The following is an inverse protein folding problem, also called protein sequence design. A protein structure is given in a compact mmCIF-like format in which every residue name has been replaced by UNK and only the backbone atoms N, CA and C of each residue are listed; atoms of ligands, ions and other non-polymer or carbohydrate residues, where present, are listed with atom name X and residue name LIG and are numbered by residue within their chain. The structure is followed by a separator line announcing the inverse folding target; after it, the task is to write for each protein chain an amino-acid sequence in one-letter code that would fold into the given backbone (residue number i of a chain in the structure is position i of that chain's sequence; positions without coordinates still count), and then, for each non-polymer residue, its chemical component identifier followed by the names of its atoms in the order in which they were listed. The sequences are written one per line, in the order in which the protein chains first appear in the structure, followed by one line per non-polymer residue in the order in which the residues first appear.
data_IF_389407689480
#
_entry.id   IF_389407689480
#
_cell.length_a   1.000
_cell.length_b   1.000
_cell.length_c   1.000
_cell.angle_alpha   90.00
_cell.angle_beta   90.00
_cell.angle_gamma   90.00
#
_symmetry.space_group_name_H-M   'P 1'
#
loop_
_entity.id
_entity.type
_entity.pdbx_description
1 polymer ?
#
# COMPACT_ATOMS: atom_id res chain seq x y z
N UNK A 1 12.01 53.97 6.08
CA UNK A 1 11.07 53.08 6.55
C UNK A 1 11.60 52.97 7.99
N UNK A 2 10.96 52.46 9.34
CA UNK A 2 11.09 51.33 10.63
C UNK A 2 10.63 50.36 10.97
N UNK A 3 10.91 49.86 12.14
CA UNK A 3 10.01 48.59 11.95
C UNK A 3 8.94 48.87 12.49
N UNK A 4 8.31 49.95 12.98
CA UNK A 4 6.98 50.34 13.60
C UNK A 4 6.01 51.25 12.69
N UNK A 5 6.56 51.69 11.78
CA UNK A 5 5.84 51.57 10.20
C UNK A 5 5.34 50.16 10.08
N UNK A 6 6.56 49.70 9.86
CA UNK A 6 5.89 48.14 8.95
C UNK A 6 4.80 47.35 10.08
N UNK A 7 4.98 47.39 11.19
CA UNK A 7 3.99 46.80 11.88
C UNK A 7 2.88 47.49 12.05
N UNK A 8 2.48 48.58 11.81
CA UNK A 8 1.29 49.52 11.45
C UNK A 8 0.68 49.33 10.27
N UNK A 9 1.27 48.92 9.24
CA UNK A 9 0.56 48.64 8.16
C UNK A 9 0.30 46.87 7.91
N UNK A 10 0.35 46.38 8.98
CA UNK A 10 -0.25 44.83 9.27
C UNK A 10 -1.65 45.07 9.23
N UNK A 11 -2.85 44.48 8.47
CA UNK A 11 -3.76 44.65 8.60
C UNK A 11 -4.45 43.55 10.15
N UNK A 12 -5.90 44.09 10.06
CA UNK A 12 -6.58 43.62 11.36
C UNK A 12 -6.82 42.21 11.15
N UNK A 13 -7.26 41.53 11.89
CA UNK A 13 -8.23 40.69 11.42
C UNK A 13 -9.82 40.99 10.86
N UNK A 14 -10.16 41.94 11.42
CA UNK A 14 -11.62 42.93 10.90
C UNK A 14 -11.43 42.96 9.59
N UNK A 15 -10.14 43.54 8.76
CA UNK A 15 -9.88 44.04 7.61
C UNK A 15 -9.31 42.82 6.49
N UNK A 16 -9.00 42.02 7.35
CA UNK A 16 -9.01 40.56 6.35
C UNK A 16 -10.44 39.87 6.13
N UNK A 17 -11.00 39.87 7.02
CA UNK A 17 -12.08 39.20 7.21
C UNK A 17 -13.22 39.79 6.40
N UNK A 18 -13.18 41.20 6.14
CA UNK A 18 -13.69 41.95 5.09
C UNK A 18 -13.71 41.95 4.27
N UNK A 19 -12.33 41.16 3.44
CA UNK A 19 -12.15 40.62 1.70
C UNK A 19 -13.36 40.08 1.30
N UNK A 20 -13.14 40.25 0.11
CA UNK A 20 -14.63 39.85 -0.72
C UNK A 20 -13.40 37.91 -0.83
N UNK A 21 -12.68 38.06 -1.24
CA UNK A 21 -12.42 36.31 -1.02
C UNK A 21 -12.18 35.54 0.25
N UNK A 22 -12.13 36.33 1.43
CA UNK A 22 -12.38 35.79 2.47
C UNK A 22 -14.02 35.60 3.04
N UNK A 23 -14.86 36.43 2.60
CA UNK A 23 -15.94 36.20 2.72
C UNK A 23 -16.46 34.94 1.71
N UNK A 24 -16.21 34.72 0.75
CA UNK A 24 -16.56 33.66 0.09
C UNK A 24 -16.07 32.61 0.59
N UNK A 25 -14.89 32.49 0.85
CA UNK A 25 -14.49 31.45 1.88
C UNK A 25 -15.23 30.73 2.68
N UNK A 26 -16.11 31.81 3.70
CA UNK A 26 -16.88 31.43 4.31
C UNK A 26 -17.70 30.43 3.79
N UNK A 27 -18.37 30.28 2.87
CA UNK A 27 -19.36 28.91 2.48
C UNK A 27 -18.51 27.81 2.64
N UNK A 28 -16.89 27.51 2.19
CA UNK A 28 -16.37 26.48 2.20
C UNK A 28 -15.78 26.19 2.85
N UNK A 29 -15.36 27.44 4.04
CA UNK A 29 -14.42 26.84 5.62
C UNK A 29 -15.29 27.22 7.03
N UNK A 30 -15.20 26.40 7.91
CA UNK A 30 -15.70 26.91 8.94
C UNK A 30 -15.23 28.15 9.53
N UNK A 31 -16.34 29.33 10.19
CA UNK A 31 -15.46 30.19 10.75
C UNK A 31 -14.38 30.43 11.46
N UNK A 32 -14.44 29.26 12.19
CA UNK A 32 -13.22 29.23 13.64
C UNK A 32 -11.82 28.74 12.71
N UNK A 33 -12.02 27.83 11.74
CA UNK A 33 -10.58 27.84 10.89
C UNK A 33 -9.93 29.10 10.15
N UNK A 34 -10.88 29.42 9.39
CA UNK A 34 -10.82 30.72 9.09
C UNK A 34 -10.38 31.87 10.00
N UNK A 35 -10.83 32.07 10.76
CA UNK A 35 -9.93 33.12 11.46
C UNK A 35 -8.70 32.24 12.22
N UNK A 36 -8.60 31.18 12.62
CA UNK A 36 -7.10 30.57 13.39
C UNK A 36 -6.29 30.93 11.96
N UNK A 37 -6.57 30.74 10.74
CA UNK A 37 -5.85 31.17 9.41
C UNK A 37 -5.19 32.83 9.60
N UNK A 38 -6.01 33.84 9.38
CA UNK A 38 -5.77 34.50 10.02
C UNK A 38 -5.48 34.84 10.82
N UNK A 39 -5.46 34.67 12.17
CA UNK A 39 -4.55 35.10 13.04
C UNK A 39 -3.03 34.29 12.62
N UNK A 40 -2.82 33.07 12.12
CA UNK A 40 -1.34 32.82 12.09
C UNK A 40 -0.99 33.39 10.73
N UNK A 41 -1.34 33.76 9.26
CA UNK A 41 -0.77 34.30 8.34
C UNK A 41 -0.57 35.96 9.23
N UNK A 42 -1.60 36.75 9.60
CA UNK A 42 -0.81 37.67 10.19
C UNK A 42 -0.06 37.57 11.07
N UNK A 43 0.14 36.58 12.42
CA UNK A 43 1.52 36.47 12.98
C UNK A 43 2.86 35.77 12.15
N UNK A 44 2.47 35.32 11.03
CA UNK A 44 3.96 35.11 10.01
C UNK A 44 4.51 36.08 9.75
N UNK A 45 3.97 36.86 9.07
CA UNK A 45 4.13 38.49 8.64
C UNK A 45 4.73 39.51 9.85
N UNK A 46 4.28 39.03 10.97
CA UNK A 46 4.61 39.47 12.43
C UNK A 46 6.23 39.22 12.44
N UNK A 47 6.91 38.17 12.61
CA UNK A 47 7.77 37.43 12.89
C UNK A 47 8.45 37.65 11.92
N UNK A 48 8.03 37.80 10.80
CA UNK A 48 9.48 37.83 9.31
C UNK A 48 9.78 39.48 9.39
N UNK A 49 8.81 40.43 9.72
CA UNK A 49 9.21 41.60 10.32
C UNK A 49 10.21 42.10 12.03
N UNK A 50 9.62 41.15 12.99
CA UNK A 50 10.66 40.88 14.14
C UNK A 50 12.36 40.69 13.36
N UNK A 51 12.36 39.83 12.43
CA UNK A 51 13.44 38.90 11.98
C UNK A 51 14.07 40.20 10.77
N UNK A 52 13.48 41.07 10.27
CA UNK A 52 13.79 41.50 9.34
C UNK A 52 15.27 42.21 9.91
N UNK A 53 16.36 42.70 8.86
CA UNK A 53 17.34 43.43 8.68
C UNK A 53 17.02 45.32 8.42
N UNK A 54 17.71 46.14 9.05
CA UNK A 54 17.46 47.61 8.88
C UNK A 54 17.53 47.99 7.22
N UNK A 55 18.64 46.96 6.60
CA UNK A 55 19.10 47.33 5.01
C UNK A 55 17.88 46.76 4.27
N UNK A 56 17.15 45.41 4.99
CA UNK A 56 15.54 45.57 3.96
C UNK A 56 14.25 46.29 4.25
N UNK A 57 14.02 47.15 4.82
CA UNK A 57 12.59 47.46 5.48
C UNK A 57 12.32 48.34 4.39
N UNK A 58 13.13 48.72 3.35
CA UNK A 58 12.44 49.96 2.67
C UNK A 58 11.80 48.97 1.13
N UNK A 59 12.32 47.38 1.41
CA UNK A 59 12.15 46.66 0.35
C UNK A 59 11.28 45.88 0.74
N UNK A 60 10.23 45.82 2.20
CA UNK A 60 9.81 44.91 2.15
C UNK A 60 7.97 45.11 2.21
N UNK A 61 6.83 44.67 1.51
CA UNK A 61 5.69 44.98 0.92
C UNK A 61 4.66 44.02 1.81
N UNK A 62 3.78 44.86 2.63
CA UNK A 62 3.16 43.82 3.11
C UNK A 62 1.67 44.47 2.04
N UNK A 63 1.28 43.21 1.63
CA UNK A 63 0.32 43.40 0.65
C UNK A 63 -1.29 42.34 1.26
N UNK A 64 -2.15 43.10 1.38
CA UNK A 64 -3.33 42.00 2.04
C UNK A 64 -4.03 41.42 1.01
N UNK A 65 -4.00 41.55 -0.61
CA UNK A 65 -3.70 40.48 -0.94
C UNK A 65 -2.98 39.40 -0.69
N UNK A 66 -1.53 39.44 -0.72
CA UNK A 66 -0.69 38.15 -0.65
C UNK A 66 -0.97 37.81 1.04
N UNK A 67 -1.97 38.21 1.86
CA UNK A 67 -1.92 37.43 3.29
C UNK A 67 -3.41 37.07 3.08
N UNK A 68 -4.15 37.61 2.34
CA UNK A 68 -5.68 36.77 1.78
C UNK A 68 -5.40 35.32 1.10
N UNK A 69 -4.18 35.39 0.31
CA UNK A 69 -3.63 34.16 -0.48
C UNK A 69 -3.65 32.94 0.59
N UNK A 70 -2.43 33.49 1.57
CA UNK A 70 -1.82 32.92 2.37
C UNK A 70 -2.93 32.29 3.43
N UNK A 71 -3.95 33.32 4.05
CA UNK A 71 -5.26 32.76 4.67
C UNK A 71 -5.46 31.50 3.64
N UNK A 72 -6.48 31.41 2.41
CA UNK A 72 -7.03 30.89 1.87
C UNK A 72 -6.29 29.15 1.67
N UNK A 73 -4.91 29.58 1.50
CA UNK A 73 -4.04 28.56 1.40
C UNK A 73 -3.97 27.73 2.74
N UNK A 74 -3.52 28.23 4.08
CA UNK A 74 -3.62 27.52 5.07
C UNK A 74 -5.11 27.18 5.75
N UNK A 75 -6.45 27.50 5.57
CA UNK A 75 -7.66 27.28 5.18
C UNK A 75 -7.71 25.73 4.58
N UNK A 76 -6.97 25.61 3.48
CA UNK A 76 -7.63 24.33 2.32
C UNK A 76 -6.58 23.41 3.55
N UNK A 77 -5.20 23.78 3.38
CA UNK A 77 -4.71 22.72 4.16
C UNK A 77 -4.95 21.97 5.57
N UNK A 78 -5.60 23.17 6.45
CA UNK A 78 -6.44 22.89 7.46
C UNK A 78 -7.66 21.98 7.82
N UNK A 79 -8.34 22.34 6.93
CA UNK A 79 -9.74 21.69 6.39
C UNK A 79 -9.98 20.39 5.32
N UNK A 80 -8.56 20.06 4.58
CA UNK A 80 -8.30 19.29 3.39
C UNK A 80 -8.31 17.82 4.51
N UNK A 81 -8.97 16.94 3.91
CA UNK A 81 -8.69 15.09 4.47
C UNK A 81 -6.62 15.05 4.43
N UNK A 82 -6.32 14.83 5.60
CA UNK A 82 -5.00 14.42 5.94
C UNK A 82 -4.40 13.01 4.78
N UNK A 83 -5.19 12.27 4.13
CA UNK A 83 -4.97 11.30 3.52
C UNK A 83 -4.89 11.91 2.02
N UNK A 84 -4.01 11.96 1.23
CA UNK A 84 -4.11 12.81 -0.05
C UNK A 84 -3.84 11.40 -1.22
N UNK A 85 -4.43 11.87 -2.46
CA UNK A 85 -4.20 11.44 -3.50
C UNK A 85 -2.64 11.72 -3.98
N UNK A 86 -2.18 11.02 -4.39
CA UNK A 86 -0.46 11.00 -4.94
C UNK A 86 -0.39 10.68 -6.16
N UNK A 87 0.86 10.97 -7.08
CA UNK A 87 0.92 9.90 -8.39
C UNK A 87 2.69 9.83 -8.22
N UNK A 88 2.58 8.41 -8.24
CA UNK A 88 3.83 7.05 -8.02
C UNK A 88 4.00 7.31 -9.22
N UNK A 89 5.17 7.97 -9.41
CA UNK A 89 6.49 7.95 -10.37
C UNK A 89 7.51 7.05 -10.15
N UNK A 90 7.56 6.30 -8.94
CA UNK A 90 8.93 6.29 -8.56
C UNK A 90 9.11 4.55 -9.35
N UNK A 91 8.00 3.55 -9.75
CA UNK A 91 8.11 2.65 -10.40
C UNK A 91 7.61 1.32 -9.46
N UNK A 92 7.97 1.75 -8.34
CA UNK A 92 7.28 0.64 -7.45
C UNK A 92 5.68 0.84 -7.17
N UNK A 93 5.61 -0.99 -7.95
CA UNK A 93 4.14 -1.16 -7.79
C UNK A 93 3.28 -1.58 -6.44
N UNK A 94 3.98 -2.23 -5.81
CA UNK A 94 3.27 -2.46 -4.39
C UNK A 94 4.05 -1.61 -3.63
N UNK A 95 4.24 -0.32 -3.84
CA UNK A 95 4.46 0.93 -2.77
C UNK A 95 4.45 0.72 -1.09
N UNK A 96 4.62 0.38 -0.19
CA UNK A 96 3.85 0.15 0.96
C UNK A 96 3.98 1.30 1.50
N UNK A 97 4.89 2.60 1.50
CA UNK A 97 4.26 4.06 1.91
C UNK A 97 3.04 4.54 1.15
N UNK A 98 2.88 3.66 0.23
CA UNK A 98 1.62 4.59 -1.14
C UNK A 98 0.76 4.18 -0.87
N UNK A 99 0.24 3.04 -0.15
CA UNK A 99 -0.71 2.10 -0.09
C UNK A 99 -0.54 1.08 -0.50
N UNK A 100 0.22 -0.09 -0.76
CA UNK A 100 0.25 -1.01 -1.75
C UNK A 100 -0.38 -1.12 -2.78
N UNK A 101 -1.27 -2.45 -2.86
CA UNK A 101 -2.37 -2.42 -4.10
C UNK A 101 -3.55 -1.36 -4.49
N UNK A 102 -4.07 -1.55 -5.80
CA UNK A 102 -4.81 -0.48 -6.29
C UNK A 102 -6.07 -1.09 -6.45
N UNK A 103 -7.26 -0.89 -5.81
CA UNK A 103 -8.33 -0.82 -6.65
C UNK A 103 -8.81 -0.95 -8.16
N UNK A 104 -9.53 -1.97 -8.10
CA UNK A 104 -9.82 -1.02 -10.02
C UNK A 104 -11.12 -0.37 -10.33
N UNK A 105 -10.96 0.35 -10.85
CA UNK A 105 -11.91 1.84 -11.13
C UNK A 105 -13.53 0.69 -11.44
N UNK A 106 -13.10 -0.21 -11.78
CA UNK A 106 -14.49 -1.28 -12.25
C UNK A 106 -15.80 -1.60 -11.06
N UNK A 107 -15.05 -1.67 -10.20
CA UNK A 107 -15.26 -1.62 -8.64
C UNK A 107 -16.22 -0.66 -8.13
N UNK A 108 -15.84 0.69 -8.73
CA UNK A 108 -15.91 1.72 -8.18
C UNK A 108 -17.53 2.00 -7.45
N UNK A 109 -18.55 1.91 -8.22
CA UNK A 109 -20.19 1.93 -8.26
C UNK A 109 -20.63 0.75 -6.90
N UNK A 110 -19.66 -0.27 -7.29
CA UNK A 110 -20.17 -1.50 -6.11
C UNK A 110 -19.88 -1.10 -4.89
N UNK A 111 -18.70 -0.86 -4.66
CA UNK A 111 -18.37 -0.22 -3.10
C UNK A 111 -19.10 0.96 -2.82
N UNK A 112 -19.81 2.07 -3.38
CA UNK A 112 -20.58 3.32 -3.47
C UNK A 112 -21.52 2.73 -2.96
N UNK A 113 -22.54 1.66 -3.76
CA UNK A 113 -23.75 1.16 -3.05
C UNK A 113 -23.62 0.54 -2.10
N UNK A 114 -22.93 -0.44 -2.03
CA UNK A 114 -22.35 -0.98 -0.77
C UNK A 114 -21.81 -0.03 0.52
N UNK A 115 -21.68 1.32 0.41
CA UNK A 115 -21.10 2.31 1.80
C UNK A 115 -22.61 2.56 1.73
N UNK A 116 -23.31 3.33 0.55
CA UNK A 116 -24.26 4.37 1.14
C UNK A 116 -25.62 3.84 0.93
N UNK A 117 -25.69 2.60 0.79
CA UNK A 117 -26.88 2.01 1.28
C UNK A 117 -26.93 0.85 2.45
N UNK A 118 -28.05 0.42 2.85
CA UNK A 118 -27.86 -0.84 3.12
C UNK A 118 -27.95 -1.98 2.33
N UNK A 119 -27.26 -2.79 2.99
CA UNK A 119 -27.10 -4.71 2.36
C UNK A 119 -26.97 -5.35 2.70
N UNK A 120 -27.37 -6.94 2.38
CA UNK A 120 -27.41 -8.01 3.18
C UNK A 120 -26.09 -8.86 3.81
N UNK A 121 -25.23 -8.13 3.98
CA UNK A 121 -23.92 -8.18 4.51
C UNK A 121 -23.83 -9.17 5.92
N UNK A 122 -25.01 -9.51 6.39
CA UNK A 122 -25.34 -10.03 7.56
C UNK A 122 -26.94 -10.77 7.63
N UNK A 123 -27.34 -10.91 6.39
CA UNK A 123 -28.61 -11.17 6.21
C UNK A 123 -29.10 -11.95 5.01
N UNK A 124 -29.19 -13.23 5.12
CA UNK A 124 -29.86 -14.22 4.14
C UNK A 124 -30.95 -14.17 3.63
N UNK A 125 -30.79 -14.16 2.10
CA UNK A 125 -32.04 -13.29 1.51
C UNK A 125 -33.35 -14.69 1.32
N UNK A 126 -32.73 -15.56 1.23
CA UNK A 126 -33.34 -16.78 0.90
C UNK A 126 -34.24 -17.47 2.03
N UNK A 127 -33.67 -17.28 3.16
CA UNK A 127 -33.61 -17.59 4.54
C UNK A 127 -34.39 -16.37 5.01
N UNK A 128 -34.72 -15.07 5.06
CA UNK A 128 -35.57 -14.58 4.95
C UNK A 128 -34.79 -14.20 7.35
N UNK A 129 -33.74 -14.21 7.18
CA UNK A 129 -32.95 -14.20 8.58
C UNK A 129 -31.49 -14.08 8.78
N UNK A 130 -30.83 -13.96 10.06
CA UNK A 130 -29.56 -13.11 10.34
C UNK A 130 -28.44 -14.13 9.33
N UNK A 131 -27.82 -14.05 8.57
CA UNK A 131 -26.55 -14.74 8.03
C UNK A 131 -25.10 -14.42 8.33
N UNK A 132 -24.22 -14.88 8.07
CA UNK A 132 -22.26 -14.95 8.44
C UNK A 132 -22.14 -14.11 6.84
N UNK A 133 -22.02 -13.16 7.37
CA UNK A 133 -20.78 -12.24 6.22
C UNK A 133 -19.95 -12.85 5.56
N UNK A 134 -19.12 -14.16 6.19
CA UNK A 134 -18.34 -14.62 5.57
C UNK A 134 -18.89 -15.24 4.05
N UNK A 135 -19.83 -15.47 3.97
CA UNK A 135 -20.40 -16.86 2.43
C UNK A 135 -19.94 -15.65 1.32
N UNK A 136 -20.27 -14.68 1.71
CA UNK A 136 -20.06 -13.84 0.18
C UNK A 136 -18.96 -13.68 -0.24
N UNK A 137 -17.58 -14.11 0.35
CA UNK A 137 -16.81 -14.90 -0.33
C UNK A 137 -16.20 -15.92 -0.17
N UNK A 138 -16.86 -16.67 0.39
CA UNK A 138 -16.38 -18.52 0.67
C UNK A 138 -16.76 -19.18 -0.42
N UNK A 139 -17.34 -19.05 -1.42
CA UNK A 139 -17.69 -19.59 -2.75
C UNK A 139 -16.33 -19.23 -3.55
N UNK A 140 -16.55 -18.04 -4.05
CA UNK A 140 -15.32 -17.64 -4.64
C UNK A 140 -14.16 -18.05 -4.48
N UNK A 141 -13.60 -18.11 -3.13
CA UNK A 141 -12.10 -18.22 -3.01
C UNK A 141 -12.29 -19.75 -2.91
N UNK A 142 -13.03 -20.38 -2.79
CA UNK A 142 -12.94 -22.10 -2.51
C UNK A 142 -12.71 -22.25 -4.06
N UNK A 143 -13.49 -21.51 -5.06
CA UNK A 143 -13.35 -21.99 -6.40
C UNK A 143 -11.84 -21.63 -6.74
N UNK A 144 -11.22 -20.59 -6.77
CA UNK A 144 -9.84 -20.36 -7.24
C UNK A 144 -8.76 -21.22 -6.24
N UNK A 145 -8.91 -21.57 -5.28
CA UNK A 145 -7.94 -22.24 -4.41
C UNK A 145 -8.22 -23.67 -4.14
N UNK A 146 -9.29 -24.21 -4.36
CA UNK A 146 -9.49 -25.58 -4.46
C UNK A 146 -9.93 -26.41 -2.89
N UNK A 147 -10.05 -25.25 -1.68
CA UNK A 147 -9.87 -25.36 -0.19
C UNK A 147 -10.85 -25.59 0.04
N UNK A 148 -11.32 -26.59 1.63
CA UNK A 148 -11.98 -27.02 1.68
C UNK A 148 -12.98 -25.92 2.24
N UNK A 149 -12.68 -25.16 3.01
CA UNK A 149 -13.48 -24.26 3.45
C UNK A 149 -12.39 -22.71 3.91
N UNK A 150 -13.16 -21.77 4.17
CA UNK A 150 -12.44 -20.27 3.66
C UNK A 150 -13.19 -19.28 4.76
N UNK A 151 -11.80 -18.47 5.76
CA UNK A 151 -12.20 -17.54 6.66
C UNK A 151 -11.41 -16.01 6.12
N UNK A 152 -11.88 -14.90 6.38
CA UNK A 152 -11.38 -13.92 6.14
C UNK A 152 -11.57 -13.00 7.37
N UNK A 153 -10.27 -12.27 7.70
CA UNK A 153 -10.26 -11.52 8.84
C UNK A 153 -9.38 -10.44 8.14
N UNK A 154 -8.87 -9.15 9.11
CA UNK A 154 -9.03 -7.81 8.57
C UNK A 154 -7.49 -7.44 7.83
N UNK A 155 -6.45 -8.49 8.47
CA UNK A 155 -4.66 -8.69 7.24
C UNK A 155 -4.47 -9.57 7.83
N UNK A 156 -3.26 -10.06 6.92
CA UNK A 156 -2.62 -11.18 7.09
C UNK A 156 -1.90 -11.68 8.81
N UNK A 157 -1.38 -10.79 9.27
CA UNK A 157 -1.37 -10.72 10.43
C UNK A 157 -2.19 -11.06 11.61
N UNK A 158 -3.72 -10.60 11.30
CA UNK A 158 -4.29 -11.24 11.95
C UNK A 158 -5.01 -12.20 12.04
N UNK A 159 -4.47 -12.94 10.46
CA UNK A 159 -4.83 -14.38 10.02
C UNK A 159 -4.10 -15.25 10.72
N UNK A 160 -2.13 -15.09 10.81
CA UNK A 160 -1.27 -15.79 11.48
C UNK A 160 -1.67 -15.98 12.91
N UNK A 161 -2.10 -14.79 13.59
CA UNK A 161 -2.66 -14.73 15.10
C UNK A 161 -3.85 -15.41 15.55
N UNK A 162 -4.89 -15.47 14.19
CA UNK A 162 -5.89 -16.39 14.51
C UNK A 162 -5.72 -17.62 14.43
N UNK A 163 -5.01 -18.25 13.33
CA UNK A 163 -4.58 -19.45 13.30
C UNK A 163 -3.54 -20.14 14.78
N UNK A 164 -2.82 -19.54 14.58
CA UNK A 164 -1.85 -20.08 16.20
C UNK A 164 -3.02 -20.18 17.20
N UNK A 165 -3.73 -19.02 17.58
CA UNK A 165 -4.31 -19.38 19.10
C UNK A 165 -5.38 -20.10 19.02
N UNK A 166 -6.00 -20.54 17.47
CA UNK A 166 -6.66 -21.87 17.59
C UNK A 166 -6.33 -22.93 17.56
N UNK A 167 -4.74 -23.16 16.65
CA UNK A 167 -4.62 -24.33 16.35
C UNK A 167 -3.27 -24.94 17.86
N UNK A 168 -2.49 -24.19 18.03
CA UNK A 168 -1.40 -24.17 18.89
C UNK A 168 -1.09 -23.79 20.27
N UNK A 169 -2.57 -23.11 21.06
CA UNK A 169 -2.28 -22.13 22.08
C UNK A 169 -2.12 -23.11 23.20
N UNK A 170 -1.44 -22.98 24.36
CA UNK A 170 -0.94 -24.15 25.13
C UNK A 170 0.28 -25.12 24.79
N UNK A 171 0.56 -24.96 23.52
CA UNK A 171 1.38 -26.25 23.08
C UNK A 171 2.70 -25.33 22.16
N UNK A 172 3.13 -25.75 21.39
CA UNK A 172 4.57 -25.35 20.94
C UNK A 172 3.84 -25.71 19.06
N UNK A 173 4.92 -24.50 18.59
CA UNK A 173 4.33 -24.08 16.57
C UNK A 173 6.14 -24.01 16.44
N UNK A 174 6.77 -25.65 15.75
CA UNK A 174 7.78 -25.19 15.01
C UNK A 174 7.79 -24.62 13.89
N UNK A 175 9.01 -23.84 14.23
CA UNK A 175 9.23 -22.99 12.61
C UNK A 175 10.78 -23.00 12.89
N UNK A 176 11.25 -22.67 11.31
CA UNK A 176 12.54 -22.38 11.02
C UNK A 176 13.11 -20.75 11.38
N UNK A 177 14.33 -20.88 12.12
CA UNK A 177 14.86 -19.62 12.69
C UNK A 177 14.75 -18.67 11.79
N UNK A 178 15.49 -19.15 10.08
CA UNK A 178 15.45 -18.46 8.91
C UNK A 178 13.91 -17.95 8.64
N UNK A 179 12.75 -18.14 9.06
CA UNK A 179 11.88 -17.77 8.59
C UNK A 179 10.61 -16.97 9.99
N UNK A 180 11.75 -16.66 10.58
CA UNK A 180 11.22 -15.57 11.78
C UNK A 180 11.08 -14.03 10.99
N UNK A 181 10.50 -13.56 10.03
CA UNK A 181 10.45 -12.51 9.34
C UNK A 181 10.32 -11.28 10.22
N UNK A 182 10.73 -10.24 9.96
CA UNK A 182 9.65 -8.82 10.53
C UNK A 182 9.33 -7.92 9.19
N UNK A 183 7.81 -7.92 8.95
CA UNK A 183 7.55 -7.02 7.82
C UNK A 183 6.81 -5.70 7.95
N UNK A 184 7.01 -4.97 7.51
CA UNK A 184 7.16 -3.26 7.35
C UNK A 184 7.90 -2.76 8.62
N UNK A 185 7.45 -2.31 9.15
CA UNK A 185 8.27 -1.26 10.64
C UNK A 185 7.74 -1.68 12.15
N UNK A 186 6.83 -2.71 12.50
CA UNK A 186 6.18 -2.90 13.17
C UNK A 186 5.56 -4.83 13.27
N UNK A 187 5.65 -5.44 12.56
CA UNK A 187 5.08 -6.72 12.76
C UNK A 187 6.32 -7.59 12.75
N UNK A 188 6.37 -8.58 13.74
CA UNK A 188 7.22 -9.55 13.76
C UNK A 188 6.55 -10.28 14.16
N UNK A 189 7.21 -11.68 13.38
CA UNK A 189 6.40 -12.93 13.89
C UNK A 189 6.57 -13.58 14.69
N UNK A 190 7.51 -13.32 15.91
CA UNK A 190 8.22 -14.02 17.00
C UNK A 190 7.03 -13.27 17.80
N UNK A 191 6.72 -11.80 17.63
CA UNK A 191 5.82 -11.25 18.75
C UNK A 191 4.34 -11.20 18.29
N UNK A 192 3.76 -12.06 17.04
CA UNK A 192 2.79 -12.47 17.04
C UNK A 192 2.43 -13.51 17.59
N UNK A 193 3.32 -14.33 17.28
CA UNK A 193 2.98 -15.84 17.90
C UNK A 193 3.20 -15.70 19.63
N UNK A 194 3.53 -14.60 20.44
CA UNK A 194 4.02 -14.86 21.17
C UNK A 194 2.07 -14.33 21.91
N UNK A 195 1.57 -13.32 21.20
CA UNK A 195 -0.03 -13.05 21.69
C UNK A 195 -0.81 -14.23 21.28
N UNK A 196 -0.21 -14.93 20.43
CA UNK A 196 -1.24 -16.03 19.91
C UNK A 196 -1.55 -17.42 21.37
N UNK A 197 -0.70 -17.44 22.24
CA UNK A 197 -0.27 -18.13 23.13
C UNK A 197 0.23 -19.61 23.02
N UNK A 198 0.96 -19.74 22.07
CA UNK A 198 1.75 -20.46 21.45
C UNK A 198 3.19 -20.25 21.72
N UNK A 199 3.75 -21.58 21.98
CA UNK A 199 5.22 -21.88 22.35
C UNK A 199 5.80 -21.89 20.90
N UNK A 200 6.57 -21.00 20.61
CA UNK A 200 7.76 -20.67 19.68
C UNK A 200 8.88 -21.46 19.73
N UNK A 201 8.94 -22.73 19.11
CA UNK A 201 9.80 -23.71 18.57
C UNK A 201 10.70 -23.76 17.51
N UNK A 202 11.66 -22.73 17.25
CA UNK A 202 12.72 -22.25 16.69
C UNK A 202 13.88 -23.39 16.23
N UNK A 203 13.97 -23.75 14.72
CA UNK A 203 14.82 -25.17 14.54
C UNK A 203 15.63 -24.61 13.57
N UNK A 204 16.93 -25.40 13.38
CA UNK A 204 17.79 -24.68 11.88
C UNK A 204 18.24 -23.21 12.45
N UNK A 205 19.24 -23.15 11.21
CA UNK A 205 19.54 -22.06 11.20
C UNK A 205 18.81 -20.60 10.61
N UNK A 206 19.65 -19.58 10.46
CA UNK A 206 19.09 -18.65 9.49
C UNK A 206 19.21 -19.07 8.32
N UNK A 207 20.22 -19.08 7.81
CA UNK A 207 20.54 -18.92 6.08
C UNK A 207 20.21 -21.08 6.14
N UNK A 208 20.23 -21.89 6.71
CA UNK A 208 19.88 -23.06 6.50
C UNK A 208 19.43 -23.94 7.30
N UNK A 209 18.22 -25.30 7.14
CA UNK A 209 17.31 -25.58 7.74
C UNK A 209 16.98 -26.64 7.02
N UNK A 210 16.99 -27.93 7.96
CA UNK A 210 16.67 -29.21 7.28
C UNK A 210 16.00 -29.74 7.59
N UNK A 211 14.96 -30.78 6.85
CA UNK A 211 13.69 -31.70 7.70
C UNK A 211 14.06 -32.03 8.65
N UNK A 212 15.05 -32.61 8.82
CA UNK A 212 15.52 -33.39 10.65
C UNK A 212 15.82 -32.42 11.40
N UNK A 213 15.85 -30.97 11.07
CA UNK A 213 15.94 -29.98 12.38
C UNK A 213 14.18 -30.14 12.76
N UNK A 214 13.26 -30.01 12.00
CA UNK A 214 11.75 -29.84 11.87
C UNK A 214 11.93 -31.55 13.34
N UNK A 215 11.75 -32.77 13.05
CA UNK A 215 11.39 -34.21 13.25
C UNK A 215 12.09 -33.88 14.57
N UNK A 216 13.29 -33.47 14.79
CA UNK A 216 14.14 -33.85 16.06
C UNK A 216 13.58 -32.53 17.06
N UNK A 217 12.58 -31.75 16.82
CA UNK A 217 12.04 -30.67 17.73
C UNK A 217 10.30 -31.40 17.93
N UNK A 218 10.38 -32.46 17.46
CA UNK A 218 8.43 -32.95 17.52
C UNK A 218 8.63 -33.53 19.01
N UNK A 219 7.44 -33.25 19.76
CA UNK A 219 7.62 -33.99 21.14
C UNK A 219 5.26 -34.00 21.58
N UNK A 220 5.19 -34.53 22.86
CA UNK A 220 4.17 -34.35 23.08
C UNK A 220 3.33 -33.03 23.08
N UNK A 221 4.05 -32.04 23.34
CA UNK A 221 3.66 -30.40 23.31
C UNK A 221 3.18 -29.90 21.74
N UNK A 222 4.13 -30.37 20.90
CA UNK A 222 4.04 -30.03 19.37
C UNK A 222 3.07 -29.83 19.07
N UNK A 223 2.03 -28.59 18.65
CA UNK A 223 0.92 -29.14 18.19
C UNK A 223 0.62 -28.59 16.52
N UNK A 224 1.93 -28.04 15.95
CA UNK A 224 1.78 -27.51 14.30
C UNK A 224 3.26 -27.26 13.62
N UNK A 225 3.23 -27.97 12.51
CA UNK A 225 4.76 -27.33 11.54
C UNK A 225 4.17 -26.21 10.97
N UNK A 226 4.99 -25.34 11.53
CA UNK A 226 5.11 -23.98 10.39
C UNK A 226 5.40 -23.41 9.82
N UNK A 227 5.14 -23.12 8.05
CA UNK A 227 6.15 -22.43 7.10
C UNK A 227 5.60 -21.37 7.48
N UNK A 228 6.39 -20.19 7.11
CA UNK A 228 6.68 -18.34 6.61
C UNK A 228 7.51 -18.56 5.29
N UNK A 229 6.89 -17.49 4.45
CA UNK A 229 7.36 -17.71 3.33
C UNK A 229 8.07 -16.02 3.37
N UNK A 230 9.87 -15.89 3.16
CA UNK A 230 10.18 -14.69 3.01
C UNK A 230 10.13 -13.84 2.48
N UNK A 231 8.46 -13.14 2.11
CA UNK A 231 7.84 -12.35 1.06
C UNK A 231 8.36 -10.66 1.12
N UNK A 232 9.55 -10.39 1.74
CA UNK A 232 10.15 -8.94 2.17
C UNK A 232 11.78 -9.18 2.47
N UNK A 233 12.03 -10.15 2.37
CA UNK A 233 13.73 -10.40 1.96
C UNK A 233 13.87 -11.73 1.34
N UNK A 234 15.63 -11.60 1.27
CA UNK A 234 16.03 -12.55 0.48
C UNK A 234 17.50 -13.35 1.46
N UNK A 235 17.66 -14.29 1.41
CA UNK A 235 18.74 -14.41 1.86
C UNK A 235 19.71 -14.83 0.95
N UNK A 236 20.65 -14.71 0.57
CA UNK A 236 21.91 -15.08 -0.96
C UNK A 236 23.28 -15.65 -0.11
N UNK A 237 23.65 -16.81 -0.66
CA UNK A 237 24.77 -17.49 -0.64
C UNK A 237 24.36 -18.88 -0.40
N UNK A 238 24.91 -19.19 0.89
CA UNK A 238 24.63 -21.24 1.39
C UNK A 238 23.52 -20.99 1.72
N UNK A 239 22.57 -21.44 1.24
CA UNK A 239 21.11 -21.57 1.79
C UNK A 239 20.44 -22.19 1.39
N UNK A 240 19.26 -23.17 2.70
CA UNK A 240 18.69 -24.59 2.52
C UNK A 240 17.05 -24.02 3.11
N UNK A 241 16.32 -24.19 2.37
CA UNK A 241 14.95 -24.20 3.05
C UNK A 241 14.22 -25.44 2.58
N UNK A 242 13.17 -26.07 4.29
CA UNK A 242 12.89 -27.42 3.67
C UNK A 242 11.22 -26.73 2.96
N UNK A 243 10.64 -27.84 2.19
CA UNK A 243 9.40 -27.23 1.24
C UNK A 243 8.49 -27.65 1.78
N UNK A 244 7.37 -27.07 1.24
CA UNK A 244 5.93 -27.25 1.90
C UNK A 244 5.32 -28.78 1.72
N UNK A 245 5.97 -29.18 0.91
CA UNK A 245 5.16 -30.88 0.72
C UNK A 245 6.03 -31.81 1.69
N UNK A 246 7.64 -31.32 1.78
CA UNK A 246 8.48 -32.49 2.37
C UNK A 246 7.70 -32.40 3.99
N UNK A 247 7.60 -30.83 4.48
CA UNK A 247 6.71 -30.63 5.65
C UNK A 247 5.39 -31.43 5.67
N UNK A 248 4.70 -31.36 4.94
CA UNK A 248 3.11 -31.91 4.62
C UNK A 248 3.44 -33.48 4.87
N UNK A 249 4.48 -34.12 4.44
CA UNK A 249 4.69 -35.52 4.68
C UNK A 249 5.21 -36.01 6.05
N UNK A 250 6.10 -35.18 6.63
CA UNK A 250 6.11 -34.78 8.17
C UNK A 250 5.43 -35.03 8.88
N UNK A 251 4.26 -33.78 8.55
CA UNK A 251 3.10 -33.52 9.33
C UNK A 251 2.33 -34.94 9.35
N UNK A 252 2.20 -35.91 8.40
CA UNK A 252 0.99 -37.06 8.14
C UNK A 252 1.96 -38.06 8.87
N UNK A 253 3.22 -38.34 8.96
CA UNK A 253 4.22 -39.20 9.76
C UNK A 253 3.57 -39.61 11.34
N UNK A 254 3.54 -37.96 11.67
CA UNK A 254 3.64 -37.79 12.96
C UNK A 254 1.97 -37.39 13.72
N UNK A 255 0.98 -37.35 12.55
CA UNK A 255 -0.49 -36.90 12.75
C UNK A 255 -0.62 -35.16 12.90
N UNK A 256 0.36 -34.06 12.52
CA UNK A 256 0.31 -32.75 12.86
C UNK A 256 -0.37 -32.07 11.26
N UNK A 257 -0.88 -31.08 11.66
CA UNK A 257 -1.44 -30.20 11.10
C UNK A 257 -0.24 -29.11 10.15
N UNK A 258 0.10 -28.66 9.01
CA UNK A 258 0.58 -28.09 8.34
C UNK A 258 0.40 -26.95 8.18
N UNK A 259 0.99 -25.65 8.32
CA UNK A 259 0.55 -23.95 8.32
C UNK A 259 1.49 -23.31 7.25
N UNK A 260 0.76 -23.39 5.88
CA UNK A 260 1.86 -22.18 5.40
C UNK A 260 1.79 -20.41 5.75
N UNK A 261 2.19 -19.90 6.00
CA UNK A 261 1.84 -18.62 6.01
C UNK A 261 2.70 -17.83 4.69
N UNK A 262 1.80 -17.86 3.94
CA UNK A 262 2.39 -17.36 2.16
C UNK A 262 2.45 -16.09 2.30
N UNK A 263 2.09 -15.21 2.92
CA UNK A 263 1.86 -13.96 2.73
C UNK A 263 1.70 -13.07 1.57
N UNK A 264 2.34 -13.39 0.69
CA UNK A 264 2.31 -12.49 -0.71
C UNK A 264 0.85 -13.16 -1.28
N UNK A 265 -0.10 -13.59 -1.51
CA UNK A 265 -1.25 -13.95 -2.01
C UNK A 265 -1.01 -13.77 -3.40
N UNK A 266 -0.46 -14.34 -4.10
CA UNK A 266 0.00 -14.63 -5.57
C UNK A 266 -1.35 -15.92 -6.15
N UNK A 267 -2.24 -15.27 -6.88
CA UNK A 267 -3.32 -16.39 -7.59
C UNK A 267 -2.81 -16.51 -9.21
N UNK A 268 -2.15 -15.48 -9.69
CA UNK A 268 -1.10 -15.77 -10.95
C UNK A 268 -0.33 -15.66 -11.35
N UNK A 269 0.25 -17.21 -11.58
CA UNK A 269 1.68 -17.31 -12.00
C UNK A 269 2.44 -15.75 -12.69
N UNK A 270 3.21 -14.69 -12.17
CA UNK A 270 3.92 -14.04 -12.84
C UNK A 270 5.03 -14.18 -13.70
N UNK A 271 5.51 -15.75 -13.61
CA UNK A 271 6.67 -15.78 -14.20
C UNK A 271 6.55 -15.79 -15.64
N UNK A 272 5.06 -16.41 -16.17
CA UNK A 272 4.90 -16.47 -17.54
C UNK A 272 4.75 -14.48 -18.47
N UNK A 273 4.86 -13.77 -17.29
CA UNK A 273 5.21 -12.13 -17.79
C UNK A 273 6.66 -12.01 -17.70
N UNK A 274 7.92 -12.95 -17.09
CA UNK A 274 9.00 -12.46 -17.07
C UNK A 274 9.57 -11.81 -16.28
N UNK A 275 8.66 -12.35 -14.61
CA UNK A 275 9.28 -11.88 -13.32
C UNK A 275 9.83 -13.15 -12.80
N UNK A 276 10.89 -13.41 -11.67
CA UNK A 276 10.81 -14.54 -11.28
C UNK A 276 9.26 -15.47 -10.45
N UNK A 277 9.62 -16.72 -10.63
CA UNK A 277 8.76 -17.47 -9.93
C UNK A 277 8.05 -17.13 -8.19
N UNK A 278 7.35 -16.96 -8.01
CA UNK A 278 6.46 -17.07 -6.70
C UNK A 278 5.34 -17.80 -6.49
N UNK A 279 5.50 -18.63 -5.22
CA UNK A 279 4.09 -19.94 -5.11
C UNK A 279 3.09 -18.84 -4.87
N UNK A 280 1.90 -19.74 -5.94
CA UNK A 280 1.05 -19.29 -5.41
C UNK A 280 -0.05 -20.02 -4.38
N UNK A 281 -1.25 -19.39 -3.50
CA UNK A 281 -1.68 -20.12 -2.97
C UNK A 281 -2.75 -21.54 -3.60
N UNK A 282 -2.53 -21.26 -4.66
CA UNK A 282 -2.79 -23.36 -5.48
C UNK A 282 -2.13 -24.10 -5.35
N UNK A 283 -0.81 -24.16 -5.38
CA UNK A 283 0.59 -24.59 -5.46
C UNK A 283 0.72 -25.10 -3.89
N UNK A 284 0.46 -23.97 -2.74
CA UNK A 284 0.61 -24.47 -1.38
C UNK A 284 -0.67 -25.25 -1.30
N UNK A 285 -2.06 -25.42 -1.67
CA UNK A 285 -2.91 -26.01 -0.89
C UNK A 285 -2.92 -27.50 -1.67
N UNK A 286 -1.88 -27.37 -3.23
CA UNK A 286 -1.61 -28.24 -3.78
C UNK A 286 -0.90 -29.88 -3.14
N UNK A 287 0.02 -28.81 -2.28
CA UNK A 287 1.34 -29.31 -2.38
C UNK A 287 0.93 -29.96 -0.85
N UNK A 288 -0.38 -30.05 -0.39
CA UNK A 288 -1.12 -30.39 0.83
C UNK A 288 -0.83 -29.92 2.42
N UNK A 289 -0.35 -28.43 2.23
CA UNK A 289 -1.01 -27.45 3.30
C UNK A 289 -2.20 -27.68 3.98
N UNK A 290 -2.53 -27.72 5.51
CA UNK A 290 -3.61 -28.08 5.87
C UNK A 290 -4.39 -26.51 6.48
N UNK A 291 -3.41 -25.59 6.30
CA UNK A 291 -4.01 -24.44 6.27
C UNK A 291 -3.10 -23.32 5.65
N UNK A 292 -3.25 -22.04 4.61
CA UNK A 292 -2.56 -21.64 4.02
C UNK A 292 -3.45 -19.88 4.31
N UNK A 293 -1.99 -18.86 4.93
CA UNK A 293 -2.55 -17.36 4.87
C UNK A 293 -1.87 -16.45 4.32
N UNK A 294 -2.92 -15.64 3.67
CA UNK A 294 -1.77 -14.46 2.63
C UNK A 294 -2.40 -13.75 2.61
N UNK A 295 -2.28 -12.03 2.49
CA UNK A 295 -2.40 -10.46 2.44
C UNK A 295 -3.35 -10.52 0.97
N UNK A 296 -4.26 -9.85 1.11
CA UNK A 296 -5.39 -9.31 0.10
C UNK A 296 -4.87 -8.17 -0.71
N UNK A 297 -4.12 -7.26 -0.13
CA UNK A 297 -3.59 -6.02 -0.85
C UNK A 297 -1.68 -6.22 -1.36
N UNK A 298 -1.66 -7.37 -1.36
CA UNK A 298 -0.62 -7.63 -2.47
C UNK A 298 -0.65 -7.88 -3.96
N UNK A 299 0.12 -8.95 -4.06
CA UNK A 299 0.18 -9.81 -5.40
C UNK A 299 -1.08 -9.95 -5.62
N UNK A 300 -2.28 -10.20 -4.96
CA UNK A 300 -3.83 -10.31 -5.15
C UNK A 300 -4.00 -8.94 -5.84
N UNK A 301 -3.91 -7.40 -5.65
CA UNK A 301 -4.14 -6.45 -5.91
C UNK A 301 -5.57 -6.18 -5.47
N UNK A 302 -6.03 -6.94 -4.15
CA UNK A 302 -7.20 -6.02 -3.95
C UNK A 302 -7.05 -5.32 -2.83
N UNK A 303 -8.50 -5.53 -1.28
CA UNK A 303 -8.13 -4.74 -0.56
C UNK A 303 -7.25 -5.16 1.12
N UNK A 304 -6.90 -4.49 1.68
CA UNK A 304 -6.38 -5.18 2.88
C UNK A 304 -7.26 -6.10 3.54
N UNK A 305 -6.82 -7.28 3.47
CA UNK A 305 -7.68 -8.48 4.09
C UNK A 305 -6.20 -9.60 5.04
N UNK A 306 -6.89 -10.49 5.60
CA UNK A 306 -5.92 -11.72 5.70
C UNK A 306 -6.72 -12.63 5.88
N UNK A 307 -6.30 -13.29 4.16
CA UNK A 307 -7.59 -14.64 3.91
C UNK A 307 -6.81 -15.99 4.45
N UNK A 308 -8.10 -16.45 4.96
CA UNK A 308 -6.80 -18.04 5.55
C UNK A 308 -8.03 -19.30 4.83
N UNK A 309 -7.20 -20.06 3.73
CA UNK A 309 -8.07 -21.31 3.00
C UNK A 309 -6.93 -22.66 3.59
N UNK A 310 -7.83 -23.50 3.38
CA UNK A 310 -7.38 -25.10 4.24
C UNK A 310 -8.49 -25.86 4.11
N UNK A 311 -8.13 -26.78 5.57
CA UNK A 311 -9.29 -27.68 5.49
C UNK A 311 -10.02 -27.22 6.83
N UNK A 312 -11.64 -27.70 6.38
CA UNK A 312 -12.83 -27.92 7.21
C UNK A 312 -13.01 -27.48 8.39
N UNK A 313 -12.02 -28.44 8.84
CA UNK A 313 -11.63 -28.75 10.75
C UNK A 313 -11.26 -27.92 11.10
N UNK A 314 -10.38 -27.34 10.42
CA UNK A 314 -9.86 -26.06 10.61
C UNK A 314 -10.43 -24.71 11.09
N UNK A 315 -10.92 -24.47 9.93
CA UNK A 315 -11.35 -23.35 9.35
C UNK A 315 -12.52 -22.96 10.69
N UNK A 316 -13.75 -24.35 11.04
CA UNK A 316 -14.76 -24.39 11.70
C UNK A 316 -13.93 -23.98 13.06
N UNK A 317 -12.90 -24.13 13.63
CA UNK A 317 -12.55 -23.91 14.52
C UNK A 317 -12.22 -22.19 14.97
N UNK A 318 -11.70 -21.85 13.93
CA UNK A 318 -11.04 -20.86 14.26
C UNK A 318 -12.47 -19.75 13.79
N UNK A 319 -13.53 -20.54 13.16
CA UNK A 319 -14.83 -19.19 13.30
C UNK A 319 -15.51 -19.14 14.88
N UNK A 320 -15.36 -20.38 15.58
CA UNK A 320 -15.61 -20.32 16.95
C UNK A 320 -14.90 -19.87 17.80
N UNK A 321 -13.60 -19.16 17.27
CA UNK A 321 -12.76 -18.19 18.07
C UNK A 321 -13.06 -17.03 18.45
N UNK A 322 -13.25 -16.33 19.56
CA UNK A 322 -13.69 -15.26 19.90
C UNK A 322 -12.86 -13.98 19.20
N UNK A 323 -11.19 -14.60 18.86
CA UNK A 323 -10.51 -13.29 18.09
C UNK A 323 -11.36 -13.13 16.84
N UNK A 324 -11.89 -13.70 16.77
CA UNK A 324 -12.48 -13.58 15.20
C UNK A 324 -13.43 -12.56 15.25
N UNK A 325 -14.17 -12.51 15.99
CA UNK A 325 -14.62 -11.01 16.24
C UNK A 325 -14.50 -9.95 16.48
N UNK A 326 -13.45 -9.85 17.49
CA UNK A 326 -12.31 -8.45 17.25
C UNK A 326 -11.82 -8.14 15.78
N UNK A 327 -11.13 -9.25 14.87
CA UNK A 327 -10.48 -9.63 13.63
C UNK A 327 -11.38 -9.34 12.57
N UNK A 328 -12.69 -9.26 12.95
CA UNK A 328 -13.46 -9.49 11.67
C UNK A 328 -13.71 -8.24 10.60
N UNK A 329 -13.33 -8.77 9.50
CA UNK A 329 -13.39 -7.59 8.58
C UNK A 329 -14.48 -6.86 8.30
N UNK A 330 -14.56 -5.48 7.84
CA UNK A 330 -15.66 -4.80 7.79
C UNK A 330 -16.58 -4.76 5.75
N UNK A 331 -17.30 -4.45 5.74
CA UNK A 331 -18.32 -4.43 4.94
C UNK A 331 -17.23 -3.78 3.21
N UNK A 332 -16.45 -2.66 3.59
CA UNK A 332 -16.10 -2.28 1.94
C UNK A 332 -15.08 -3.06 1.95
N UNK A 333 -14.31 -3.52 3.00
CA UNK A 333 -13.24 -5.01 1.97
C UNK A 333 -13.82 -5.94 1.80
N UNK A 334 -15.16 -6.50 2.00
CA UNK A 334 -15.84 -7.65 1.16
C UNK A 334 -16.05 -7.33 0.22
N UNK A 335 -16.96 -6.29 -0.04
CA UNK A 335 -17.11 -5.97 -1.28
C UNK A 335 -16.20 -6.03 -2.07
N UNK A 336 -15.23 -4.87 -1.84
CA UNK A 336 -14.30 -5.03 -2.77
C UNK A 336 -13.11 -6.00 -3.21
N UNK A 337 -13.10 -7.17 -2.11
CA UNK A 337 -12.57 -8.76 -2.28
C UNK A 337 -13.20 -9.14 -2.95
N UNK A 338 -14.06 -9.66 -3.09
CA UNK A 338 -15.48 -10.30 -3.95
C UNK A 338 -15.48 -9.81 -5.11
N UNK A 339 -15.58 -8.49 -5.31
CA UNK A 339 -15.48 -8.20 -6.82
C UNK A 339 -13.88 -8.48 -7.35
N UNK A 340 -13.15 -8.26 -6.46
CA UNK A 340 -11.74 -8.24 -7.16
C UNK A 340 -11.32 -9.75 -7.44
N UNK A 341 -12.05 -10.76 -6.79
CA UNK A 341 -11.81 -11.82 -6.63
C UNK A 341 -12.79 -12.50 -8.14
N UNK A 342 -14.01 -11.89 -8.23
CA UNK A 342 -14.90 -12.52 -9.29
C UNK A 342 -13.51 -11.79 -10.68
N UNK A 343 -12.95 -11.32 -10.66
CA UNK A 343 -12.13 -10.68 -11.94
C UNK A 343 -10.94 -12.40 -12.26
N UNK A 344 -10.61 -12.72 -10.93
CA UNK A 344 -9.59 -13.87 -11.25
C UNK A 344 -10.56 -15.36 -11.80
N UNK A 345 -11.95 -14.81 -11.96
CA UNK A 345 -12.36 -16.23 -12.68
C UNK A 345 -12.23 -16.00 -14.10
N UNK A 346 -11.61 -15.30 -14.74
CA UNK A 346 -11.01 -15.21 -16.22
C UNK A 346 -9.43 -14.70 -15.53
N UNK A 347 -8.45 -15.44 -15.67
CA UNK A 347 -7.18 -14.80 -15.69
C UNK A 347 -6.73 -13.70 -16.76
N UNK A 348 -7.48 -13.55 -17.57
CA UNK A 348 -6.92 -12.42 -18.76
C UNK A 348 -7.74 -11.37 -18.23
N UNK A 349 -8.66 -11.47 -17.90
CA UNK A 349 -9.22 -10.20 -17.29
C UNK A 349 -8.80 -9.96 -16.07
N UNK A 350 -8.61 -10.56 -15.10
CA UNK A 350 -7.89 -10.41 -13.85
C UNK A 350 -6.29 -9.49 -14.18
N UNK A 351 -5.79 -9.76 -15.04
CA UNK A 351 -5.04 -8.98 -15.85
C UNK A 351 -4.46 -7.70 -16.18
N UNK A 352 -5.85 -7.85 -16.54
CA UNK A 352 -5.98 -6.40 -17.66
C UNK A 352 -6.72 -5.67 -16.26
N UNK A 353 -7.58 -5.85 -15.67
CA UNK A 353 -8.93 -4.79 -15.03
C UNK A 353 -8.03 -4.83 -13.28
N UNK A 354 -7.29 -5.66 -13.16
CA UNK A 354 -6.33 -5.18 -11.51
C UNK A 354 -5.01 -4.29 -11.79
N UNK A 355 -5.22 -3.30 -11.69
CA UNK A 355 -4.18 -2.09 -11.79
C UNK A 355 -3.04 -3.05 -11.25
N UNK A 356 -2.88 -3.60 -10.04
CA UNK A 356 -1.36 -4.22 -9.94
C UNK A 356 -0.86 -5.13 -10.58
N UNK A 357 -1.68 -5.92 -11.35
CA UNK A 357 -1.28 -7.05 -12.23
C UNK A 357 -1.07 -6.42 -13.11
N UNK A 358 -1.73 -5.65 -14.05
CA UNK A 358 -1.15 -4.77 -15.05
C UNK A 358 -0.34 -4.17 -14.91
N UNK A 359 -0.13 -3.01 -14.01
CA UNK A 359 1.19 -2.84 -14.17
C UNK A 359 2.14 -3.59 -13.86
N UNK A 360 2.49 -4.96 -13.24
CA UNK A 360 3.55 -5.66 -12.95
C UNK A 360 3.43 -6.51 -14.61
N UNK A 361 2.90 -6.57 -15.16
CA UNK A 361 2.60 -7.61 -16.17
C UNK A 361 2.63 -6.92 -17.86
N UNK A 362 2.85 -5.71 -17.99
CA UNK A 362 3.06 -4.10 -18.93
C UNK A 362 4.25 -5.37 -19.85
N UNK A 363 3.91 -5.29 -20.92
CA UNK A 363 5.22 -5.30 -21.91
C UNK A 363 5.89 -4.10 -22.05
N UNK A 364 7.26 -4.47 -22.80
CA UNK A 364 8.14 -3.52 -23.40
C UNK A 364 7.86 -2.51 -24.18
N UNK A 365 6.90 -3.04 -24.93
CA UNK A 365 6.15 -2.21 -26.36
C UNK A 365 4.88 -1.31 -25.43
N UNK A 366 4.16 -1.55 -24.63
CA UNK A 366 3.22 -0.86 -23.94
C UNK A 366 3.59 0.22 -23.02
N UNK A 367 5.05 -0.12 -22.52
CA UNK A 367 5.96 1.05 -21.60
C UNK A 367 6.00 1.50 -22.63
N UNK A 368 6.58 1.25 -23.89
CA UNK A 368 7.33 2.71 -24.67
C UNK A 368 6.45 3.39 -25.33
N UNK A 369 5.26 2.85 -25.49
CA UNK A 369 3.87 3.57 -26.25
C UNK A 369 3.58 4.25 -24.72
N UNK A 370 3.50 4.00 -23.83
CA UNK A 370 3.06 5.03 -22.55
C UNK A 370 4.11 6.01 -22.17
N UNK A 371 5.55 5.82 -22.44
CA UNK A 371 6.46 6.96 -22.18
C UNK A 371 6.60 7.37 -23.02
N UNK A 372 6.08 6.94 -24.08
CA UNK A 372 6.54 8.73 -25.50
C UNK A 372 4.92 9.27 -25.37
N UNK A 373 3.81 8.64 -24.80
CA UNK A 373 2.69 10.04 -24.96
C UNK A 373 2.92 10.87 -23.67
N UNK A 374 3.57 10.19 -22.42
CA UNK A 374 3.75 10.96 -21.64
C UNK A 374 4.79 11.91 -21.90
N UNK A 375 5.97 11.71 -22.67
CA UNK A 375 7.20 12.78 -22.91
C UNK A 375 6.53 13.73 -23.84
N UNK A 376 5.51 13.39 -24.63
CA UNK A 376 5.26 14.07 -26.21
C UNK A 376 4.37 15.25 -25.41
N UNK A 377 3.95 14.77 -24.06
CA UNK A 377 3.39 16.33 -23.58
C UNK A 377 4.30 17.17 -22.72
N UNK A 378 5.47 16.75 -22.42
CA UNK A 378 6.25 17.23 -21.83
C UNK A 378 7.61 17.98 -22.38
N UNK A 379 7.50 17.39 -23.61
CA UNK A 379 9.22 17.90 -24.91
C UNK A 379 9.28 19.08 -24.81
N UNK A 380 8.13 20.05 -24.87
CA UNK A 380 8.77 21.52 -24.97
C UNK A 380 9.17 21.66 -23.69
N UNK A 381 9.35 21.00 -22.46
CA UNK A 381 9.65 22.14 -21.43
C UNK A 381 11.71 21.58 -21.45
N UNK A 382 12.03 20.85 -22.31
CA UNK A 382 13.40 21.01 -22.93
C UNK A 382 14.28 21.90 -23.15
N UNK A 383 13.43 22.87 -23.21
CA UNK A 383 14.03 24.74 -23.15
C UNK A 383 14.00 25.17 -21.57
N UNK A 384 14.14 23.89 -20.56
CA UNK A 384 14.32 24.70 -18.47
C UNK A 384 14.95 23.28 -18.06
N UNK A 385 14.66 22.54 -18.85
CA UNK A 385 15.60 21.12 -18.48
C UNK A 385 16.05 20.10 -19.34
N UNK A 386 17.05 19.13 -18.94
CA UNK A 386 17.35 17.86 -20.23
C UNK A 386 16.40 16.74 -19.90
N UNK A 387 15.70 16.62 -20.30
CA UNK A 387 14.29 16.03 -20.77
C UNK A 387 14.66 14.42 -21.53
N UNK A 388 14.33 13.50 -20.75
CA UNK A 388 14.50 12.16 -21.98
C UNK A 388 14.49 10.75 -21.66
N UNK A 389 13.84 10.17 -22.16
CA UNK A 389 13.43 8.62 -22.46
C UNK A 389 14.45 7.84 -22.12
N UNK A 390 14.85 7.06 -20.92
CA UNK A 390 15.78 6.19 -21.37
C UNK A 390 15.40 4.59 -20.88
N UNK A 391 15.88 3.78 -20.75
CA UNK A 391 15.65 2.30 -20.39
C UNK A 391 15.75 2.39 -18.77
N UNK A 392 15.43 1.62 -17.99
CA UNK A 392 15.27 2.08 -16.43
C UNK A 392 14.99 0.55 -16.03
N UNK A 393 14.82 0.83 -14.86
CA UNK A 393 14.51 -0.56 -13.71
C UNK A 393 12.34 -0.03 -13.09
N UNK A 394 12.06 -1.20 -12.74
CA UNK A 394 11.11 -0.54 -12.07
C UNK A 394 11.38 -2.41 -10.90
N UNK A 395 10.08 -1.89 -9.82
CA UNK A 395 10.68 -2.55 -8.83
C UNK A 395 8.72 -3.00 -9.00
N UNK A 396 8.75 -4.60 -7.96
CA UNK A 396 7.57 -5.36 -7.40
C UNK A 396 7.31 -4.22 -6.29
N UNK A 397 8.33 -4.44 -5.28
CA UNK A 397 8.02 -4.03 -4.16
C UNK A 397 8.06 -4.60 -2.63
N UNK A 398 8.61 -4.13 -1.79
CA UNK A 398 8.85 -5.13 -0.70
C UNK A 398 7.65 -6.10 0.26
N UNK A 399 6.33 -5.86 -0.56
CA UNK A 399 5.33 -6.57 -0.11
C UNK A 399 5.63 -7.92 -0.72
N UNK A 400 6.00 -8.16 -1.98
CA UNK A 400 6.33 -9.63 -1.98
C UNK A 400 7.66 -10.27 -2.80
N UNK A 401 8.28 -9.13 -3.51
CA UNK A 401 9.23 -9.87 -4.13
C UNK A 401 10.16 -8.38 -4.01
N UNK A 402 11.15 -8.35 -3.00
CA UNK A 402 11.62 -6.92 -2.92
C UNK A 402 13.24 -6.48 -3.47
N UNK A 403 14.01 -8.30 -4.01
CA UNK A 403 14.69 -7.59 -4.87
C UNK A 403 13.94 -7.35 -6.33
N UNK A 404 13.22 -7.75 -6.76
CA UNK A 404 12.99 -8.35 -8.10
C UNK A 404 12.91 -6.91 -8.86
N UNK A 405 14.03 -6.20 -9.80
CA UNK A 405 13.48 -5.55 -10.74
C UNK A 405 13.17 -5.84 -12.03
N UNK A 406 12.25 -5.15 -12.58
CA UNK A 406 11.55 -5.54 -13.92
C UNK A 406 11.85 -4.06 -14.86
N UNK A 407 12.53 -4.42 -15.90
CA UNK A 407 12.63 -3.57 -17.26
C UNK A 407 11.66 -2.81 -17.50
N UNK A 408 12.35 -1.29 -17.42
CA UNK A 408 10.87 -0.59 -17.80
C UNK A 408 11.43 0.85 -18.45
N UNK A 409 10.58 1.98 -18.82
CA UNK A 409 10.93 2.98 -19.67
C UNK A 409 10.81 4.36 -18.87
N UNK A 410 11.95 5.47 -18.84
CA UNK A 410 11.78 6.01 -17.90
C UNK A 410 11.97 7.24 -18.13
N UNK A 411 11.31 8.30 -17.67
CA UNK A 411 11.87 9.90 -18.20
C UNK A 411 12.54 10.16 -17.08
N UNK A 412 13.49 10.63 -17.81
CA UNK A 412 14.35 11.34 -16.67
C UNK A 412 14.31 13.05 -17.08
N UNK A 413 14.79 13.98 -15.90
CA UNK A 413 14.78 15.28 -16.11
C UNK A 413 15.47 15.93 -15.34
N UNK A 414 16.63 16.53 -15.63
CA UNK A 414 17.52 17.15 -15.35
C UNK A 414 17.40 19.03 -15.39
N UNK A 415 16.83 19.75 -14.25
CA UNK A 415 16.57 21.20 -14.17
C UNK A 415 17.96 22.19 -14.99
N UNK A 416 17.61 22.57 -15.54
CA UNK A 416 18.89 23.87 -16.01
C UNK A 416 19.24 24.99 -14.68
N UNK A 417 18.26 25.22 -13.90
CA UNK A 417 18.20 26.49 -13.41
C UNK A 417 18.34 26.32 -11.10
N UNK A 418 17.81 25.09 -11.52
CA UNK A 418 17.67 24.44 -9.77
C UNK A 418 17.59 23.17 -9.92
N UNK A 419 18.47 22.58 -8.74
CA UNK A 419 19.07 21.35 -8.69
C UNK A 419 17.73 20.27 -8.68
N UNK A 420 18.15 18.82 -8.92
CA UNK A 420 17.16 18.22 -8.75
C UNK A 420 15.85 17.83 -7.54
N UNK A 421 17.43 18.10 -6.14
CA UNK A 421 16.50 17.84 -4.94
C UNK A 421 15.52 19.42 -4.90
N UNK A 422 15.61 20.68 -5.51
CA UNK A 422 14.66 21.13 -5.15
C UNK A 422 13.80 20.97 -6.29
N UNK A 423 13.66 20.47 -7.03
CA UNK A 423 12.94 20.02 -8.18
C UNK A 423 11.81 18.69 -7.68
N UNK A 424 12.45 17.80 -6.83
CA UNK A 424 11.76 16.80 -5.95
C UNK A 424 11.09 17.56 -5.22
N UNK A 425 11.54 17.96 -4.22
CA UNK A 425 10.79 19.45 -3.27
C UNK A 425 9.56 19.98 -3.63
N UNK A 426 9.61 20.84 -5.20
CA UNK A 426 8.40 21.43 -5.77
C UNK A 426 7.34 20.43 -6.44
N UNK A 427 7.61 18.91 -6.46
CA UNK A 427 6.71 17.77 -7.04
C UNK A 427 5.95 17.74 -5.75
N UNK A 428 6.51 16.82 -5.08
CA UNK A 428 6.37 16.39 -3.95
C UNK A 428 5.08 17.46 -3.63
N UNK A 429 5.42 18.38 -2.59
CA UNK A 429 4.86 19.55 -2.03
C UNK A 429 3.85 20.20 -2.91
N UNK A 430 4.03 20.11 -4.34
CA UNK A 430 2.71 20.49 -5.32
C UNK A 430 1.44 20.00 -4.95
N UNK A 431 0.42 20.35 -5.57
CA UNK A 431 -0.82 20.18 -5.78
C UNK A 431 -1.25 18.47 -6.02
N UNK A 432 -0.36 17.84 -6.61
CA UNK A 432 -0.79 16.25 -7.02
C UNK A 432 0.08 15.65 -6.05
N UNK A 433 1.25 16.48 -5.57
CA UNK A 433 2.19 15.20 -4.92
C UNK A 433 3.04 14.00 -5.46
N UNK A 434 3.46 14.54 -6.81
CA UNK A 434 4.74 13.56 -7.72
C UNK A 434 5.33 12.97 -6.52
N UNK A 435 5.35 11.44 -6.86
CA UNK A 435 6.74 10.94 -6.07
C UNK A 435 7.74 10.38 -6.82
N UNK A 436 8.48 10.91 -7.30
CA UNK A 436 9.38 10.11 -7.79
C UNK A 436 10.88 9.46 -7.30
N UNK A 437 11.78 8.86 -8.15
CA UNK A 437 13.74 9.06 -7.59
C UNK A 437 14.33 9.93 -8.23
N UNK A 438 15.10 9.83 -7.67
CA UNK A 438 16.39 11.26 -7.77
C UNK A 438 17.44 10.04 -7.50
N UNK A 439 18.22 9.62 -8.71
CA UNK A 439 18.92 8.81 -8.86
C UNK A 439 20.24 9.07 -9.63
N UNK A 440 21.52 9.32 -9.56
CA UNK A 440 22.11 9.77 -10.79
C UNK A 440 21.98 11.18 -10.80
N UNK A 441 21.71 12.16 -10.00
CA UNK A 441 21.91 13.66 -10.40
C UNK A 441 20.55 13.88 -11.09
N UNK A 442 19.45 12.95 -11.53
CA UNK A 442 18.28 12.97 -12.15
C UNK A 442 17.12 12.99 -11.71
N UNK A 443 15.79 13.34 -11.80
CA UNK A 443 14.50 13.15 -11.38
C UNK A 443 13.89 11.87 -12.65
N UNK A 444 13.67 11.02 -11.95
CA UNK A 444 13.42 10.03 -12.98
C UNK A 444 11.97 9.37 -12.71
N UNK A 445 11.53 9.70 -13.46
CA UNK A 445 9.42 9.21 -13.97
C UNK A 445 9.58 8.25 -14.42
N UNK A 446 9.23 6.51 -13.69
CA UNK A 446 8.85 5.45 -14.23
C UNK A 446 7.76 5.54 -14.73
N UNK A 447 7.24 5.29 -16.29
CA UNK A 447 5.38 5.34 -16.53
C UNK A 447 5.06 4.18 -15.75
N UNK A 448 5.72 3.07 -15.30
CA UNK A 448 5.09 1.74 -15.42
C UNK A 448 3.68 2.06 -14.52
N UNK A 449 3.64 2.96 -12.99
CA UNK A 449 3.31 3.13 -12.05
C UNK A 449 2.23 5.08 -12.65
N UNK A 450 2.16 5.29 -13.12
CA UNK A 450 1.99 6.39 -13.55
C UNK A 450 0.37 6.66 -14.23
N UNK A 451 -0.40 6.42 -14.23
CA UNK A 451 -1.78 6.50 -14.85
C UNK A 451 -1.72 7.69 -15.82
N UNK A 452 -2.39 6.87 -17.04
CA UNK A 452 -2.71 7.78 -18.55
C UNK A 452 -3.38 9.04 -18.64
N UNK A 453 -4.28 8.90 -17.62
CA UNK A 453 -5.60 10.04 -17.22
C UNK A 453 -4.82 10.91 -16.00
N UNK A 454 -3.52 10.78 -16.01
CA UNK A 454 -2.84 11.91 -14.89
C UNK A 454 -1.62 12.63 -15.44
N UNK A 455 -1.42 11.90 -17.08
CA UNK A 455 -0.03 12.80 -17.80
C UNK A 455 -0.32 14.12 -17.51
N UNK A 456 -1.64 14.97 -17.85
CA UNK A 456 -2.32 16.24 -18.23
C UNK A 456 -1.83 17.00 -16.54
N UNK A 457 -1.87 16.61 -15.38
CA UNK A 457 -1.25 16.80 -14.28
C UNK A 457 0.15 16.68 -14.14
N UNK A 458 0.32 15.71 -14.00
CA UNK A 458 2.44 15.41 -14.55
C UNK A 458 2.97 16.74 -15.16
N UNK A 459 2.76 17.39 -16.14
CA UNK A 459 2.52 18.03 -17.47
C UNK A 459 2.41 19.39 -16.62
N UNK A 460 1.12 19.49 -16.02
CA UNK A 460 1.06 20.73 -15.40
C UNK A 460 1.68 20.86 -14.19
N UNK A 461 1.95 20.64 -13.37
CA UNK A 461 2.79 20.36 -11.99
C UNK A 461 4.47 20.83 -12.23
N UNK A 462 4.93 19.96 -13.78
CA UNK A 462 6.38 20.08 -14.17
C UNK A 462 6.67 21.07 -14.66
N UNK A 463 5.90 21.64 -15.44
CA UNK A 463 5.59 23.41 -15.96
C UNK A 463 5.68 24.41 -14.65
N UNK A 464 4.98 23.94 -13.68
CA UNK A 464 4.98 24.92 -12.75
C UNK A 464 6.19 24.75 -11.39
N UNK A 465 6.52 23.97 -11.93
CA UNK A 465 8.03 23.28 -11.08
C UNK A 465 9.16 23.95 -11.79
N UNK A 466 9.34 23.88 -12.80
CA UNK A 466 10.19 24.12 -13.81
C UNK A 466 10.42 25.55 -14.28
N UNK A 467 9.26 25.97 -14.45
CA UNK A 467 9.27 27.65 -15.15
C UNK A 467 8.39 28.54 -13.95
N UNK A 468 7.77 28.30 -12.82
CA UNK A 468 7.37 28.79 -11.61
C UNK A 468 8.14 29.27 -10.49
N UNK A 469 9.42 29.75 -10.75
CA UNK A 469 10.09 30.55 -9.87
C UNK A 469 9.23 31.45 -9.43
#
# INVERSE_FOLDING_TARGET
MNKRELFAQLPSVDEVLNQEKIIDALNEYPRNILLEAIREAIEEKRREIVDLNQCDFDKFEISIEKIVLNVINKCNIKYSLSLKKVINGTGTVLHTNLGRSLLSESIKEDLWEAASRYSNLEYDIDKGQRGSRYTHLTETIKRLTGAEDVLVVNNNAAAVLLVLSTMAKGGEAIVSRGELVEVGGSFRIPSIMSLSGADLVEVGSTNKTHLKDYEEAINEETKVLMKVHTSNYRILGFTQSVEVDELCELGKKYDLPVIEDLGSGVFLDVSKYGLSYEPTVLDSINKGADIVTFSGDKMLGGPQAGIIVGKKEYIEKMKKNQLTRALRVDKLTICALEATLRMYLDEEKARKEIPTLKMLTYSMEELEEKSNKLYSKIEYLNKYADIKIENGSSQVGGGSMPLELIDSKVITITPNEINVAMLEKKLRLGDAHIIARVYDDKYVLDARTIFEDEFEIVKEELEKALIGG
#
